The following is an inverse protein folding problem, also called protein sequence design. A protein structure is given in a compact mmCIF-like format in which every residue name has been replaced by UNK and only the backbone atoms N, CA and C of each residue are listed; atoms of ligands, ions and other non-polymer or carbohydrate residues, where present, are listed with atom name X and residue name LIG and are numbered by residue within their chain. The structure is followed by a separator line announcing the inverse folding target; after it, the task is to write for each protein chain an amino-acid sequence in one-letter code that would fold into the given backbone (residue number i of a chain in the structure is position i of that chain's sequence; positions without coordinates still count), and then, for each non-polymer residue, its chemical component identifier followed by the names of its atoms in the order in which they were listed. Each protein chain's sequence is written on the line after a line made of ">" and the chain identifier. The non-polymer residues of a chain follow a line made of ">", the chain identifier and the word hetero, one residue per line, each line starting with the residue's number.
data_IF_127296412828
#
_entry.id   IF_127296412828
#
_cell.length_a   1.000
_cell.length_b   1.000
_cell.length_c   1.000
_cell.angle_alpha   90.00
_cell.angle_beta   90.00
_cell.angle_gamma   90.00
#
_symmetry.space_group_name_H-M   'P 1'
#
loop_
_entity.id
_entity.type
_entity.pdbx_description
1 polymer ?
#
# COMPACT_ATOMS: atom_id res chain seq x y z
N UNK A 1 -21.22 56.46 39.27
CA UNK A 1 -20.67 54.85 40.29
C UNK A 1 -21.32 53.75 38.77
N UNK A 2 -20.55 53.22 37.85
CA UNK A 2 -20.51 52.23 36.84
C UNK A 2 -20.86 51.13 37.23
N UNK A 3 -22.29 50.27 37.58
CA UNK A 3 -22.59 48.70 37.56
C UNK A 3 -21.82 47.72 36.58
N UNK A 4 -21.30 47.00 37.30
CA UNK A 4 -20.41 45.81 36.64
C UNK A 4 -21.42 45.07 36.11
N UNK A 5 -21.43 44.53 34.70
CA UNK A 5 -21.97 43.04 34.15
C UNK A 5 -21.12 42.20 33.65
N UNK A 6 -20.85 41.68 34.45
CA UNK A 6 -19.57 39.94 34.18
C UNK A 6 -20.12 39.24 32.78
N UNK A 7 -19.02 39.60 32.27
CA UNK A 7 -19.04 38.97 30.96
C UNK A 7 -18.36 37.49 31.32
N UNK A 8 -19.17 36.12 31.16
CA UNK A 8 -18.45 34.58 31.67
C UNK A 8 -17.62 34.31 30.27
N UNK A 9 -16.84 34.25 30.32
CA UNK A 9 -16.27 33.66 29.01
C UNK A 9 -16.52 31.76 29.05
N UNK A 10 -17.11 31.28 28.22
CA UNK A 10 -17.44 30.12 28.37
C UNK A 10 -15.64 29.37 27.36
N UNK A 11 -14.66 28.57 27.82
CA UNK A 11 -13.92 28.07 27.21
C UNK A 11 -13.95 26.74 26.23
N UNK A 12 -14.33 26.65 24.83
CA UNK A 12 -14.71 25.27 24.41
C UNK A 12 -12.98 24.89 24.10
N UNK A 13 -12.88 23.37 25.27
CA UNK A 13 -12.10 22.86 24.86
C UNK A 13 -11.96 22.12 23.62
N UNK A 14 -11.39 22.40 22.45
CA UNK A 14 -11.37 21.03 21.64
C UNK A 14 -10.20 20.28 21.87
N UNK A 15 -11.05 18.69 21.74
CA UNK A 15 -10.18 17.48 22.17
C UNK A 15 -9.10 17.45 20.54
N UNK A 16 -7.70 17.38 21.04
CA UNK A 16 -7.15 16.86 19.45
C UNK A 16 -7.21 15.67 19.60
N UNK A 17 -8.03 14.99 18.74
CA UNK A 17 -7.73 13.90 18.20
C UNK A 17 -6.25 13.24 18.03
N UNK A 18 -5.22 12.41 18.59
CA UNK A 18 -3.97 11.93 18.52
C UNK A 18 -4.33 10.97 17.46
N UNK A 19 -4.31 11.45 16.05
CA UNK A 19 -3.48 10.41 14.65
C UNK A 19 -2.68 9.79 15.29
N UNK A 20 -2.72 8.63 15.47
CA UNK A 20 -1.58 7.54 15.65
C UNK A 20 -0.82 7.24 14.55
N UNK A 21 0.44 8.14 14.19
CA UNK A 21 1.00 8.00 12.83
C UNK A 21 1.08 5.96 13.06
N UNK A 22 0.64 5.33 12.12
CA UNK A 22 0.24 4.09 12.17
C UNK A 22 1.47 3.50 11.26
N UNK A 23 2.84 3.08 11.60
CA UNK A 23 3.90 2.82 10.98
C UNK A 23 3.95 1.83 9.91
N UNK A 24 4.18 2.40 8.76
CA UNK A 24 4.13 1.25 7.55
C UNK A 24 5.52 0.55 7.88
N UNK A 25 5.05 -0.35 8.17
CA UNK A 25 6.52 -1.33 8.62
C UNK A 25 7.14 -1.98 7.45
N UNK A 26 8.61 -0.97 6.75
CA UNK A 26 8.73 -1.67 5.78
C UNK A 26 9.78 -2.98 6.00
N UNK A 27 9.40 -4.03 6.20
CA UNK A 27 10.06 -5.11 6.10
C UNK A 27 11.20 -5.59 5.14
N UNK A 28 12.14 -4.96 4.78
CA UNK A 28 13.53 -4.64 3.62
C UNK A 28 14.68 -4.77 4.60
N UNK A 29 15.43 -5.97 3.97
CA UNK A 29 16.77 -5.44 4.60
C UNK A 29 17.37 -3.94 4.21
N UNK A 30 18.01 -3.52 5.69
CA UNK A 30 18.69 -2.15 5.27
C UNK A 30 19.39 -1.93 4.28
N UNK A 31 19.59 -3.33 3.10
CA UNK A 31 20.61 -3.16 2.47
C UNK A 31 19.72 -2.89 0.86
N UNK A 32 18.41 -2.84 0.99
CA UNK A 32 17.42 -2.25 -0.06
C UNK A 32 17.53 -0.85 -0.16
N UNK A 33 17.63 -0.09 -1.26
CA UNK A 33 17.46 1.43 -1.96
C UNK A 33 16.23 1.49 -3.18
N UNK A 34 15.58 0.35 -3.01
CA UNK A 34 14.29 0.05 -4.48
C UNK A 34 14.32 -1.15 -4.60
N UNK A 35 13.42 -0.74 -5.88
CA UNK A 35 13.06 -1.90 -6.68
C UNK A 35 13.52 -1.99 -8.21
N UNK A 36 13.33 -2.80 -9.16
CA UNK A 36 13.34 -2.88 -10.64
C UNK A 36 12.44 -3.77 -11.50
N UNK A 37 11.48 -3.11 -11.72
CA UNK A 37 10.70 -4.07 -12.60
C UNK A 37 10.52 -3.87 -13.60
N UNK A 38 11.04 -4.54 -14.80
CA UNK A 38 11.52 -4.61 -15.68
C UNK A 38 12.45 -4.04 -15.95
N UNK A 39 11.99 -2.70 -16.60
CA UNK A 39 13.19 -1.39 -17.10
C UNK A 39 12.64 -0.16 -15.90
N UNK A 40 11.63 -0.28 -15.14
CA UNK A 40 11.23 0.83 -14.11
C UNK A 40 11.67 0.62 -12.81
N UNK A 41 12.68 1.83 -12.35
CA UNK A 41 12.81 1.81 -11.18
C UNK A 41 12.05 2.85 -10.35
N UNK A 42 12.04 2.24 -8.94
CA UNK A 42 11.13 2.86 -7.96
C UNK A 42 12.13 2.47 -6.92
N UNK A 43 12.00 4.10 -6.10
CA UNK A 43 12.60 4.49 -4.91
C UNK A 43 11.93 4.03 -3.66
N UNK A 44 12.44 4.21 -2.58
CA UNK A 44 11.78 3.29 -1.71
C UNK A 44 10.11 4.42 -1.10
N UNK A 45 10.20 5.37 -1.35
CA UNK A 45 9.53 6.64 -1.54
C UNK A 45 8.66 6.47 -2.08
N UNK A 46 8.93 6.01 -3.43
CA UNK A 46 7.24 5.15 -4.68
C UNK A 46 6.90 4.04 -4.01
N UNK A 47 7.77 3.71 -3.52
CA UNK A 47 6.64 2.30 -2.74
C UNK A 47 5.89 2.59 -1.14
N UNK A 48 6.55 2.99 -0.65
CA UNK A 48 5.75 3.92 0.44
C UNK A 48 4.59 3.87 0.20
N UNK A 49 4.86 5.50 -0.89
CA UNK A 49 3.31 6.09 -1.46
C UNK A 49 2.23 5.51 -1.96
N UNK A 50 2.70 4.49 -2.64
CA UNK A 50 1.57 3.45 -3.50
C UNK A 50 1.44 2.22 -2.48
N UNK A 51 2.15 1.89 -1.52
CA UNK A 51 1.37 1.12 -0.49
C UNK A 51 0.78 1.80 0.52
N UNK A 52 0.70 2.91 1.07
CA UNK A 52 0.06 3.42 2.00
C UNK A 52 -1.20 4.13 0.99
N UNK A 53 -0.95 4.14 -0.30
CA UNK A 53 -2.58 4.64 -0.96
C UNK A 53 -3.63 3.17 -0.64
N UNK A 54 -2.85 1.82 -1.28
CA UNK A 54 -3.43 0.94 -1.22
C UNK A 54 -3.93 0.25 0.58
N UNK A 55 -3.00 0.72 1.55
CA UNK A 55 -3.38 0.02 3.33
C UNK A 55 -4.85 0.90 3.53
N UNK A 56 -4.49 2.37 3.08
CA UNK A 56 -5.67 3.84 3.24
C UNK A 56 -7.09 2.86 2.91
N UNK A 57 -7.24 2.77 1.11
CA UNK A 57 -8.24 1.88 0.84
C UNK A 57 -8.76 0.72 2.11
N UNK A 58 -7.73 0.15 1.95
CA UNK A 58 -8.03 -1.40 2.85
C UNK A 58 -8.68 -0.78 4.14
N UNK A 59 -7.87 0.04 4.77
CA UNK A 59 -8.58 0.52 6.20
C UNK A 59 -9.85 0.92 6.30
N UNK A 60 -9.90 1.69 5.38
CA UNK A 60 -11.83 2.35 5.21
C UNK A 60 -12.41 0.87 4.70
N UNK A 61 -12.15 -0.38 4.42
CA UNK A 61 -13.02 -1.17 3.57
C UNK A 61 -13.27 -0.56 2.22
N UNK A 62 -12.42 0.00 1.92
CA UNK A 62 -13.13 0.88 -0.12
C UNK A 62 -12.19 0.18 -1.20
N UNK A 63 -12.37 0.40 -2.59
CA UNK A 63 -12.09 0.39 -3.50
C UNK A 63 -12.05 1.30 -4.25
N UNK A 64 -10.95 1.44 -5.37
CA UNK A 64 -10.91 2.59 -6.38
C UNK A 64 -11.01 1.34 -7.65
N UNK A 65 -11.80 1.20 -9.08
CA UNK A 65 -12.04 1.04 -10.20
C UNK A 65 -10.82 1.59 -10.97
N UNK A 66 -10.33 0.38 -11.53
CA UNK A 66 -9.23 0.81 -13.06
C UNK A 66 -10.17 1.05 -13.94
N UNK A 67 -9.39 1.81 -15.05
CA UNK A 67 -10.18 1.79 -16.62
C UNK A 67 -10.41 0.15 -17.12
N UNK A 68 -9.29 -0.98 -16.45
CA UNK A 68 -9.30 -2.25 -16.95
C UNK A 68 -10.66 -2.97 -15.85
N UNK A 69 -11.69 -2.22 -15.43
CA UNK A 69 -12.62 -2.78 -14.52
C UNK A 69 -12.34 -4.02 -13.28
N UNK A 70 -10.98 -3.36 -12.73
CA UNK A 70 -10.29 -4.12 -11.84
C UNK A 70 -10.42 -3.09 -10.40
N UNK A 71 -11.11 -3.54 -9.57
CA UNK A 71 -11.43 -3.05 -8.06
C UNK A 71 -9.91 -3.17 -7.27
N UNK A 72 -9.14 -2.14 -6.67
CA UNK A 72 -7.84 -1.49 -6.32
C UNK A 72 -7.89 -1.06 -4.52
N UNK A 73 -7.18 -1.90 -3.74
CA UNK A 73 -6.53 -2.72 -3.73
C UNK A 73 -7.95 -4.35 -3.39
N UNK A 74 -6.77 -5.50 -3.95
CA UNK A 74 -7.56 -6.50 -3.91
C UNK A 74 -7.14 -7.43 -3.62
N UNK A 75 -7.47 -9.11 -3.20
CA UNK A 75 -6.51 -10.02 -2.29
C UNK A 75 -5.14 -10.35 -3.76
N UNK A 76 -4.17 -10.66 -3.31
CA UNK A 76 -3.20 -11.39 -3.92
C UNK A 76 -3.55 -12.74 -4.07
N UNK A 77 -3.89 -13.16 -5.11
CA UNK A 77 -4.15 -14.29 -5.91
C UNK A 77 -3.05 -15.76 -6.13
N UNK A 78 -1.90 -15.23 -6.74
CA UNK A 78 -0.24 -15.86 -6.74
C UNK A 78 -1.22 -17.12 -7.81
N UNK A 79 -1.40 -16.72 -8.92
CA UNK A 79 -1.62 -17.65 -10.11
C UNK A 79 -2.11 -19.06 -9.40
N UNK A 80 -3.00 -19.87 -9.99
CA UNK A 80 -3.85 -20.89 -10.10
C UNK A 80 -2.59 -21.86 -9.24
N UNK A 81 -3.54 -22.75 -8.04
CA UNK A 81 -2.91 -23.40 -7.25
C UNK A 81 -1.69 -23.55 -6.17
N UNK A 82 -2.17 -23.35 -4.91
CA UNK A 82 -0.86 -23.61 -3.51
C UNK A 82 0.14 -24.20 -4.25
N UNK A 83 0.24 -25.22 -5.03
CA UNK A 83 1.39 -26.45 -5.45
C UNK A 83 1.84 -25.44 -6.53
N UNK A 84 1.74 -24.95 -7.11
CA UNK A 84 2.68 -23.91 -8.29
C UNK A 84 2.39 -22.36 -8.25
N UNK A 85 2.85 -21.41 -7.23
CA UNK A 85 2.87 -20.16 -6.70
C UNK A 85 4.07 -19.95 -7.99
N UNK A 86 2.69 -18.63 -8.68
CA UNK A 86 3.41 -18.16 -9.56
C UNK A 86 4.76 -16.71 -9.18
N UNK A 87 4.70 -16.17 -8.20
CA UNK A 87 5.56 -15.85 -7.67
C UNK A 87 5.88 -16.38 -5.90
N UNK A 88 7.09 -16.52 -5.71
CA UNK A 88 7.01 -17.06 -4.49
C UNK A 88 6.69 -15.79 -3.01
N UNK A 89 5.77 -15.92 -2.18
CA UNK A 89 5.12 -15.07 -1.27
C UNK A 89 6.47 -14.30 -0.17
N UNK A 90 7.37 -15.13 -0.03
CA UNK A 90 8.55 -14.38 0.62
C UNK A 90 8.59 -13.15 0.71
N UNK A 91 8.71 -12.27 1.86
CA UNK A 91 9.01 -12.64 3.05
C UNK A 91 7.64 -13.09 3.98
N UNK A 92 6.34 -12.98 3.10
CA UNK A 92 4.94 -12.46 3.73
C UNK A 92 4.14 -13.86 3.70
N UNK A 93 5.47 -14.98 3.60
CA UNK A 93 4.29 -16.60 3.50
C UNK A 93 3.14 -16.97 4.55
N UNK A 94 2.51 -17.20 4.28
CA UNK A 94 1.32 -17.20 4.98
C UNK A 94 0.03 -16.26 5.55
N UNK A 95 0.55 -15.21 5.16
CA UNK A 95 -0.33 -13.62 5.44
C UNK A 95 -1.31 -13.56 4.45
N UNK A 96 -1.91 -12.96 4.76
CA UNK A 96 -2.86 -12.54 3.81
C UNK A 96 -2.73 -11.26 3.05
N UNK A 97 -2.63 -11.02 1.81
CA UNK A 97 -1.79 -10.62 0.78
C UNK A 97 -2.57 -9.77 0.01
N UNK A 98 -2.57 -8.23 -0.09
CA UNK A 98 -3.19 -7.51 -1.13
C UNK A 98 -1.98 -7.13 -2.18
N UNK A 99 -2.88 -6.33 -3.00
CA UNK A 99 -2.13 -5.61 -4.54
C UNK A 99 -2.62 -4.40 -4.71
N UNK A 100 -1.82 -3.53 -5.00
CA UNK A 100 -1.95 -2.63 -5.19
C UNK A 100 -1.03 -1.86 -6.65
N UNK A 101 -1.89 -1.00 -7.63
CA UNK A 101 -0.64 -0.52 -8.17
C UNK A 101 -0.01 0.51 -8.30
N UNK A 102 1.24 0.11 -8.58
CA UNK A 102 2.34 1.57 -8.66
C UNK A 102 2.65 1.58 -9.86
N UNK A 103 2.54 3.24 -10.46
CA UNK A 103 2.89 3.69 -11.51
C UNK A 103 4.16 3.92 -12.00
N UNK A 104 4.59 3.88 -13.42
CA UNK A 104 5.99 3.69 -13.62
C UNK A 104 6.24 5.86 -14.04
N UNK A 105 4.89 6.34 -13.71
CA UNK A 105 5.39 7.63 -13.90
C UNK A 105 5.08 8.26 -12.53
N UNK A 106 5.59 7.55 -11.09
CA UNK A 106 5.54 8.18 -9.89
C UNK A 106 4.59 8.79 -9.27
N UNK A 107 3.00 8.67 -10.07
CA UNK A 107 1.78 9.14 -9.30
C UNK A 107 1.02 8.53 -9.00
N UNK A 108 0.24 8.61 -8.02
CA UNK A 108 -0.52 7.98 -7.40
C UNK A 108 -1.70 7.35 -8.71
N UNK A 109 -2.32 6.07 -7.85
CA UNK A 109 -3.11 5.66 -9.11
C UNK A 109 -4.43 5.95 -8.64
N UNK A 110 -5.22 6.58 -9.38
CA UNK A 110 -6.44 7.12 -9.41
C UNK A 110 -7.69 6.04 -10.11
N UNK A 111 -8.85 6.69 -9.70
CA UNK A 111 -10.03 5.71 -10.37
C UNK A 111 -9.98 5.98 -11.65
N UNK A 112 -10.59 5.02 -12.77
CA UNK A 112 -10.46 5.18 -13.83
C UNK A 112 -9.04 5.17 -14.64
N UNK A 113 -8.16 4.96 -14.10
CA UNK A 113 -6.19 5.01 -14.14
C UNK A 113 -6.46 3.65 -15.03
N UNK A 114 -4.99 3.70 -15.66
CA UNK A 114 -4.48 2.64 -15.87
C UNK A 114 -3.18 1.43 -15.10
N UNK A 115 -3.58 0.82 -14.70
CA UNK A 115 -3.12 0.41 -13.47
C UNK A 115 -1.14 0.07 -14.10
N UNK A 116 -1.26 0.19 -15.48
CA UNK A 116 0.45 -0.44 -15.70
C UNK A 116 0.70 -2.23 -15.30
N UNK A 117 1.50 -2.64 -15.59
CA UNK A 117 2.06 -3.61 -15.44
C UNK A 117 2.72 -3.88 -13.83
N UNK A 118 3.00 -3.38 -13.12
CA UNK A 118 3.97 -3.19 -11.90
C UNK A 118 2.87 -3.05 -10.68
N UNK A 119 2.94 -3.90 -9.46
CA UNK A 119 2.13 -3.99 -8.53
C UNK A 119 3.09 -3.85 -7.12
N UNK A 120 2.55 -3.10 -5.91
CA UNK A 120 3.33 -3.29 -4.98
C UNK A 120 2.25 -4.63 -3.73
N UNK A 121 3.17 -5.30 -3.38
CA UNK A 121 2.42 -6.18 -2.36
C UNK A 121 2.65 -6.24 -0.94
N UNK A 122 1.66 -6.02 -0.12
CA UNK A 122 1.65 -6.14 1.21
C UNK A 122 0.58 -6.91 1.51
N UNK A 123 0.78 -6.86 2.92
CA UNK A 123 -0.24 -7.65 4.15
C UNK A 123 -0.61 -7.70 5.41
N UNK A 124 -1.76 -7.71 5.60
CA UNK A 124 -2.20 -7.59 7.25
C UNK A 124 -1.11 -8.00 7.83
N UNK A 125 -0.06 -7.29 9.11
CA UNK A 125 0.94 -8.01 9.89
C UNK A 125 -0.19 -8.60 11.01
N UNK A 126 0.62 -10.07 11.23
CA UNK A 126 0.34 -11.03 12.39
C UNK A 126 0.89 -10.54 13.58
N UNK A 127 1.89 -9.76 13.61
CA UNK A 127 2.39 -9.25 14.71
C UNK A 127 1.55 -8.19 15.34
N UNK A 128 0.97 -7.06 14.75
CA UNK A 128 0.66 -5.64 15.81
C UNK A 128 -0.49 -5.93 15.34
N UNK A 129 -1.90 -5.97 15.47
CA UNK A 129 -3.12 -5.86 14.92
C UNK A 129 -3.88 -4.49 14.27
N UNK A 130 -4.41 -3.84 13.40
CA UNK A 130 -4.05 -2.77 12.29
C UNK A 130 -2.99 -2.34 11.97
N UNK A 131 -1.69 -3.25 11.58
CA UNK A 131 -0.57 -3.00 10.80
C UNK A 131 -0.17 -3.47 9.41
N UNK A 132 0.18 -2.88 8.73
CA UNK A 132 0.68 -3.81 7.85
C UNK A 132 2.14 -3.76 7.29
N UNK A 133 2.66 -5.06 6.60
CA UNK A 133 3.67 -5.25 6.15
C UNK A 133 4.53 -5.11 4.59
N UNK A 134 4.82 -4.68 4.62
CA UNK A 134 5.34 -4.63 2.57
C UNK A 134 6.06 -5.96 2.76
N UNK A 135 5.48 -6.42 1.70
CA UNK A 135 5.77 -7.96 1.14
C UNK A 135 7.28 -8.02 0.03
N UNK A 136 6.54 -7.33 -0.96
CA UNK A 136 7.58 -7.87 -2.00
C UNK A 136 6.50 -6.82 -3.65
N UNK A 137 7.95 -5.93 -4.92
CA UNK A 137 7.17 -5.75 -5.88
C UNK A 137 7.06 -6.85 -6.91
N UNK A 138 6.29 -6.92 -7.78
CA UNK A 138 5.98 -7.39 -8.74
C UNK A 138 5.65 -7.19 -10.34
N UNK A 139 5.63 -8.00 -11.47
CA UNK A 139 5.73 -6.90 -12.54
C UNK A 139 5.20 -7.99 -13.69
N UNK A 140 4.05 -7.91 -14.37
CA UNK A 140 4.20 -8.57 -15.61
C UNK A 140 5.25 -8.36 -16.39
N UNK A 141 6.18 -6.99 -16.46
CA UNK A 141 6.83 -7.05 -17.35
C UNK A 141 8.33 -8.38 -17.18
N UNK A 142 8.30 -8.59 -18.58
CA UNK A 142 9.27 -9.96 -18.64
C UNK A 142 8.93 -11.42 -17.82
N UNK A 143 7.19 -11.36 -17.34
CA UNK A 143 6.43 -12.94 -17.29
C UNK A 143 5.82 -13.26 -18.70
N UNK A 144 5.64 -14.17 -18.67
CA UNK A 144 4.79 -14.89 -19.70
C UNK A 144 3.52 -14.42 -19.65
N UNK A 145 2.50 -14.53 -20.82
CA UNK A 145 1.06 -13.58 -20.39
C UNK A 145 0.67 -12.86 -19.35
N UNK A 146 -0.19 -13.28 -18.60
CA UNK A 146 -0.54 -12.45 -17.80
C UNK A 146 0.10 -12.53 -16.22
N UNK A 147 0.77 -13.55 -16.14
CA UNK A 147 1.90 -14.10 -15.34
C UNK A 147 2.37 -12.92 -15.24
N UNK A 148 3.16 -12.93 -13.48
CA UNK A 148 4.02 -12.02 -12.27
C UNK A 148 5.48 -12.51 -12.20
N UNK A 149 6.64 -11.33 -12.48
CA UNK A 149 8.21 -11.92 -11.55
C UNK A 149 8.39 -11.02 -10.93
N UNK A 150 8.71 -11.28 -9.73
CA UNK A 150 9.46 -10.14 -8.43
C UNK A 150 10.14 -9.65 -9.28
N UNK A 151 10.40 -7.85 -9.22
CA UNK A 151 10.95 -6.74 -8.76
C UNK A 151 12.26 -7.34 -8.31
N UNK A 152 13.43 -6.89 -9.11
CA UNK A 152 14.72 -7.14 -8.55
C UNK A 152 15.05 -5.93 -7.28
N UNK A 153 15.76 -6.54 -6.30
CA UNK A 153 16.06 -5.30 -5.22
C UNK A 153 17.25 -4.66 -5.65
N UNK A 154 16.84 -3.04 -5.29
CA UNK A 154 18.39 -2.34 -5.66
C UNK A 154 18.93 -1.45 -4.78
#
# INVERSE_FOLDING_TARGET
>A
MPSLKSLALLTLATAASAFTEESIKLIQDRAVKGYQCGTTKYTLADVENAMGDGIALRKRLASIKGINNVDWPHEFRNGRSPTTPEVDPAPCKGLNLYEFPILASKRDFAAGGQPGPDRVVFADSNKTPGAFEQCFLMTHSGASGNLFVKCKTT
#
